data_IF_583695086131
#
_entry.id   IF_583695086131
#
_cell.length_a   1.000
_cell.length_b   1.000
_cell.length_c   1.000
_cell.angle_alpha   90.00
_cell.angle_beta   90.00
_cell.angle_gamma   90.00
#
_symmetry.space_group_name_H-M   'P 1'
#
loop_
_entity.id
_entity.type
_entity.pdbx_description
1 polymer ?
#
# COMPACT_ATOMS: atom_id res chain seq x y z
N UNK A 1 -17.05 -6.08 17.88
CA UNK A 1 -17.96 -5.04 16.84
C UNK A 1 -19.64 -5.78 16.37
N UNK A 2 -20.13 -4.75 16.47
CA UNK A 2 -21.50 -5.36 15.73
C UNK A 2 -21.12 -5.35 14.32
N UNK A 3 -21.55 -6.56 13.56
CA UNK A 3 -21.24 -6.68 11.87
C UNK A 3 -21.67 -5.43 11.31
N UNK A 4 -22.16 -4.83 11.44
CA UNK A 4 -22.81 -3.24 10.46
C UNK A 4 -21.24 -2.59 11.00
N UNK A 5 -21.02 -2.39 12.06
CA UNK A 5 -19.88 -1.14 12.55
C UNK A 5 -18.66 -2.21 11.75
N UNK A 6 -18.29 -3.24 11.63
CA UNK A 6 -17.36 -3.51 11.01
C UNK A 6 -17.51 -3.88 9.93
N UNK A 7 -18.21 -3.60 8.42
CA UNK A 7 -18.68 -3.55 6.95
C UNK A 7 -18.50 -2.03 7.19
N UNK A 8 -18.39 -1.08 8.25
CA UNK A 8 -18.61 0.41 7.38
C UNK A 8 -16.98 0.97 7.99
N UNK A 9 -16.34 0.34 8.69
CA UNK A 9 -15.07 0.68 9.37
C UNK A 9 -13.97 -0.30 8.29
N UNK A 10 -14.45 -1.08 7.78
CA UNK A 10 -13.43 -2.03 6.58
C UNK A 10 -13.60 -0.86 5.60
N UNK A 11 -14.96 -0.50 5.14
CA UNK A 11 -14.81 0.19 3.73
C UNK A 11 -14.41 1.29 3.92
N UNK A 12 -13.98 2.05 4.59
CA UNK A 12 -13.55 3.20 5.51
C UNK A 12 -12.14 3.24 5.05
N UNK A 13 -11.36 2.09 6.00
CA UNK A 13 -9.95 2.41 6.04
C UNK A 13 -9.46 1.47 4.45
N UNK A 14 -10.37 0.82 4.11
CA UNK A 14 -9.98 0.01 2.35
C UNK A 14 -9.90 1.20 1.17
N UNK A 15 -11.03 2.49 1.29
CA UNK A 15 -11.16 3.19 0.43
C UNK A 15 -10.32 4.29 0.79
N UNK A 16 -9.69 4.71 1.76
CA UNK A 16 -8.39 5.74 1.71
C UNK A 16 -7.37 5.19 1.57
N UNK A 17 -7.18 3.99 1.93
CA UNK A 17 -5.82 3.10 1.78
C UNK A 17 -5.66 3.45 -0.02
N UNK A 18 -6.82 2.61 -0.59
CA UNK A 18 -6.60 2.30 -2.01
C UNK A 18 -6.47 3.54 -3.10
N UNK A 19 -7.25 4.62 -2.33
CA UNK A 19 -7.53 5.77 -3.09
C UNK A 19 -5.73 6.81 -2.62
N UNK A 20 -5.14 6.61 -1.88
CA UNK A 20 -4.14 7.04 -1.68
C UNK A 20 -2.85 6.00 -2.32
N UNK A 21 -3.02 4.85 -2.43
CA UNK A 21 -2.01 3.69 -3.29
C UNK A 21 -2.54 4.76 -4.73
N UNK A 22 -3.42 4.50 -5.37
CA UNK A 22 -3.60 4.73 -6.42
C UNK A 22 -3.64 5.78 -6.88
N UNK A 23 -3.36 7.25 -6.38
CA UNK A 23 -2.96 8.45 -6.49
C UNK A 23 -1.60 8.12 -7.14
N UNK A 24 -1.10 7.37 -5.66
CA UNK A 24 0.54 6.98 -5.86
C UNK A 24 1.34 6.57 -7.04
N UNK A 25 0.35 5.33 -6.74
CA UNK A 25 0.87 4.31 -8.00
C UNK A 25 0.69 4.70 -9.50
N UNK A 26 -0.16 6.02 -10.24
CA UNK A 26 -0.62 6.54 -11.05
C UNK A 26 0.59 7.83 -11.49
N UNK A 27 1.15 8.31 -10.71
CA UNK A 27 2.40 9.26 -10.37
C UNK A 27 3.51 8.84 -10.35
N UNK A 28 3.68 7.47 -10.33
CA UNK A 28 4.88 6.19 -10.10
C UNK A 28 4.99 5.83 -12.03
N UNK A 29 3.50 5.55 -12.12
CA UNK A 29 3.11 5.66 -13.87
C UNK A 29 3.41 6.65 -15.27
N UNK A 30 3.35 7.52 -14.24
CA UNK A 30 3.52 9.18 -14.82
C UNK A 30 4.94 9.33 -14.72
N UNK A 31 5.88 8.65 -14.16
CA UNK A 31 6.95 9.05 -13.46
C UNK A 31 7.32 10.80 -13.15
N UNK A 32 6.76 11.08 -12.12
CA UNK A 32 6.31 12.45 -11.71
C UNK A 32 8.02 12.56 -11.17
N UNK A 33 8.29 14.13 -11.30
CA UNK A 33 9.71 14.58 -10.70
C UNK A 33 10.25 13.67 -9.72
N UNK A 34 9.12 14.49 -8.63
CA UNK A 34 9.02 13.82 -7.27
C UNK A 34 10.04 12.58 -7.23
N UNK A 35 9.25 11.55 -7.62
CA UNK A 35 9.36 10.21 -8.03
C UNK A 35 10.45 9.76 -7.85
N UNK A 36 10.83 10.61 -9.66
CA UNK A 36 12.16 10.19 -10.03
C UNK A 36 13.50 10.56 -9.07
N UNK A 37 13.52 11.81 -8.60
CA UNK A 37 14.07 12.12 -7.28
C UNK A 37 14.11 11.51 -6.09
N UNK A 38 12.93 10.78 -5.74
CA UNK A 38 12.90 10.05 -4.79
C UNK A 38 13.87 8.28 -4.63
N UNK A 39 13.24 7.81 -5.94
CA UNK A 39 14.38 6.74 -6.70
C UNK A 39 15.72 7.17 -6.71
N UNK A 40 16.75 8.07 -7.13
CA UNK A 40 17.32 8.45 -7.50
C UNK A 40 18.79 8.50 -5.83
N UNK A 41 17.76 9.43 -5.26
CA UNK A 41 18.34 9.47 -3.55
C UNK A 41 18.27 8.10 -2.99
N UNK A 42 17.52 6.99 -3.09
CA UNK A 42 17.15 6.05 -2.82
C UNK A 42 18.33 4.82 -3.33
N UNK A 43 19.07 5.38 -4.67
CA UNK A 43 20.11 4.41 -5.33
C UNK A 43 19.23 3.48 -6.22
N UNK A 44 17.94 3.80 -6.40
CA UNK A 44 17.18 2.63 -7.28
C UNK A 44 16.93 3.23 -9.07
N UNK A 45 17.15 2.65 -9.92
CA UNK A 45 17.28 2.61 -11.12
C UNK A 45 15.36 3.00 -11.43
N UNK A 46 15.31 3.76 -12.01
CA UNK A 46 13.63 5.00 -12.47
C UNK A 46 12.97 3.88 -12.96
N UNK A 47 13.59 2.62 -14.03
CA UNK A 47 11.98 2.03 -14.03
C UNK A 47 11.39 1.02 -13.46
N UNK A 48 12.09 1.09 -12.00
CA UNK A 48 11.20 0.71 -10.46
C UNK A 48 9.75 1.50 -10.64
N UNK A 49 9.70 2.51 -10.74
CA UNK A 49 8.52 3.45 -10.60
C UNK A 49 7.62 3.40 -11.20
N UNK A 50 8.20 2.59 -12.87
CA UNK A 50 6.95 1.96 -13.86
C UNK A 50 6.56 0.64 -12.89
N UNK A 51 7.60 -0.52 -12.52
CA UNK A 51 7.14 -1.56 -12.13
C UNK A 51 6.00 -1.69 -10.88
N UNK A 52 6.57 -0.69 -10.07
CA UNK A 52 6.02 -0.50 -8.35
C UNK A 52 4.99 0.48 -8.33
N UNK A 53 4.50 1.31 -9.71
CA UNK A 53 3.12 2.03 -9.75
C UNK A 53 2.52 0.95 -10.81
N UNK A 54 2.72 -0.15 -11.11
CA UNK A 54 1.60 -0.80 -12.47
C UNK A 54 1.18 -1.46 -10.91
N UNK A 55 2.38 -2.66 -10.15
CA UNK A 55 2.05 -3.11 -9.27
C UNK A 55 0.96 -2.66 -7.95
N UNK A 56 1.01 -1.55 -7.71
CA UNK A 56 0.24 -0.55 -6.43
C UNK A 56 -1.11 -0.85 -7.51
N UNK A 57 -1.32 -0.10 -8.81
CA UNK A 57 -2.75 0.07 -9.26
C UNK A 57 -3.26 -1.12 -9.29
N UNK A 58 -2.50 -2.27 -9.75
CA UNK A 58 -3.06 -3.86 -9.87
C UNK A 58 -3.18 -4.26 -8.13
N UNK A 59 -2.65 -3.77 -7.00
CA UNK A 59 -2.79 -3.92 -5.94
C UNK A 59 -4.51 -3.73 -5.40
N UNK A 60 -4.67 -2.42 -5.68
CA UNK A 60 -5.52 -1.31 -5.02
C UNK A 60 -6.76 -2.16 -6.07
N UNK A 61 -7.09 -2.72 -7.60
CA UNK A 61 -7.79 -3.56 -7.88
C UNK A 61 -8.65 -4.87 -7.25
N UNK A 62 -7.37 -5.47 -7.31
CA UNK A 62 -6.88 -6.86 -5.92
C UNK A 62 -7.73 -6.56 -4.81
N UNK A 63 -7.14 -5.53 -4.06
CA UNK A 63 -8.15 -5.12 -2.92
C UNK A 63 -9.35 -4.94 -2.79
N UNK A 64 -10.01 -4.07 -3.72
CA UNK A 64 -11.35 -3.87 -3.64
C UNK A 64 -12.28 -4.64 -4.51
N UNK A 65 -12.47 -5.23 -5.33
CA UNK A 65 -12.50 -6.49 -5.33
C UNK A 65 -13.15 -7.57 -4.75
N UNK A 66 -14.37 -8.03 -4.30
CA UNK A 66 -14.67 -8.54 -2.90
C UNK A 66 -15.14 -10.43 -3.57
N UNK A 67 -14.62 -10.87 -4.48
CA UNK A 67 -14.96 -12.54 -4.80
C UNK A 67 -13.42 -12.77 -4.45
N UNK A 68 -12.51 -12.70 -5.30
CA UNK A 68 -11.15 -13.61 -5.42
C UNK A 68 -10.35 -12.98 -3.91
N UNK A 69 -10.40 -13.92 -3.22
CA UNK A 69 -9.63 -14.07 -1.57
C UNK A 69 -8.45 -14.23 -2.04
N UNK A 70 -7.77 -14.98 -2.51
CA UNK A 70 -6.60 -15.19 -2.67
C UNK A 70 -5.84 -14.48 -3.18
N UNK A 71 -6.30 -13.41 -4.04
CA UNK A 71 -5.22 -12.41 -5.08
C UNK A 71 -5.25 -10.96 -4.10
N UNK A 72 -6.82 -11.25 -3.49
CA UNK A 72 -6.80 -9.57 -2.50
C UNK A 72 -5.17 -10.53 -1.15
N UNK A 73 -5.30 -11.47 -0.92
CA UNK A 73 -4.32 -11.80 0.09
C UNK A 73 -2.42 -11.45 -0.54
N UNK A 74 -2.71 -12.02 -2.04
CA UNK A 74 -1.51 -11.23 -2.54
C UNK A 74 -1.28 -9.75 -2.34
N UNK A 75 -2.29 -9.07 -2.86
CA UNK A 75 -2.30 -7.77 -2.86
C UNK A 75 -1.86 -7.01 -1.65
N UNK A 76 -2.50 -7.39 -0.54
CA UNK A 76 -1.86 -7.27 0.93
C UNK A 76 -0.51 -7.14 1.23
N UNK A 77 -0.10 -8.73 1.23
CA UNK A 77 1.26 -9.17 0.68
C UNK A 77 2.55 -8.50 0.15
N UNK A 78 2.51 -8.25 -0.62
CA UNK A 78 2.92 -7.19 -2.08
C UNK A 78 3.16 -5.91 -1.54
N UNK A 79 2.05 -5.29 -1.33
CA UNK A 79 2.20 -3.92 -0.62
C UNK A 79 3.01 -3.67 1.17
N UNK A 80 2.71 -4.78 1.64
CA UNK A 80 3.47 -5.23 3.09
C UNK A 80 4.91 -5.25 3.00
N UNK A 81 5.60 -6.13 1.98
CA UNK A 81 6.90 -5.85 1.32
C UNK A 81 7.03 -4.68 0.59
N UNK A 82 6.46 -4.31 0.33
CA UNK A 82 6.81 -2.62 -0.27
C UNK A 82 7.06 -1.97 0.44
N UNK A 83 5.90 -1.43 1.35
CA UNK A 83 6.57 -0.35 3.01
C UNK A 83 7.22 -1.08 3.54
N UNK A 84 7.57 -2.36 4.00
CA UNK A 84 8.68 -2.46 4.69
C UNK A 84 10.10 -2.44 3.90
N UNK A 85 10.39 -2.87 2.42
CA UNK A 85 11.47 -2.39 1.54
C UNK A 85 11.52 -0.95 1.88
N UNK A 86 10.58 0.24 1.27
CA UNK A 86 10.50 1.57 1.19
C UNK A 86 11.24 1.52 2.45
N UNK A 87 10.88 1.62 3.92
CA UNK A 87 11.58 2.11 5.12
C UNK A 87 12.75 2.05 5.30
N UNK A 88 13.04 0.52 5.06
CA UNK A 88 14.67 -0.01 5.19
C UNK A 88 15.44 0.68 4.36
N UNK A 89 15.23 0.63 2.61
CA UNK A 89 15.71 1.90 2.01
C UNK A 89 16.46 3.14 2.44
N UNK A 90 15.30 3.75 3.10
CA UNK A 90 15.68 5.20 3.98
C UNK A 90 16.24 4.87 5.10
N UNK A 91 16.23 4.05 5.71
CA UNK A 91 17.30 3.94 6.91
C UNK A 91 18.36 3.33 6.03
N UNK A 92 18.70 3.16 5.13
CA UNK A 92 19.97 2.46 4.65
C UNK A 92 20.64 3.71 3.84
N UNK A 93 20.22 4.73 3.54
CA UNK A 93 20.80 5.58 3.04
C UNK A 93 20.27 6.56 3.95
N UNK A 94 20.91 6.46 5.24
CA UNK A 94 20.71 7.34 6.27
C UNK A 94 19.87 8.63 6.50
N UNK A 95 18.25 8.20 5.64
CA UNK A 95 17.87 9.43 6.05
C UNK A 95 17.12 9.72 7.44
N UNK A 96 16.22 10.66 7.27
CA UNK A 96 15.93 11.35 8.87
C UNK A 96 14.41 10.14 8.88
N UNK A 97 14.85 9.95 10.32
CA UNK A 97 13.40 8.90 11.04
C UNK A 97 11.89 9.18 10.71
N UNK A 98 12.00 10.34 10.87
CA UNK A 98 10.47 10.53 9.74
C UNK A 98 10.40 9.88 8.46
N UNK A 99 11.15 9.89 7.59
CA UNK A 99 11.16 9.10 5.95
C UNK A 99 11.40 7.28 5.99
N UNK A 100 12.06 6.92 7.38
CA UNK A 100 11.81 5.56 7.65
C UNK A 100 10.43 5.10 8.32
N UNK A 101 9.71 5.96 9.26
CA UNK A 101 8.45 5.49 9.87
C UNK A 101 7.40 6.28 9.05
N UNK A 102 7.07 6.88 7.74
CA UNK A 102 6.21 6.87 6.67
C UNK A 102 6.16 6.48 6.25
N UNK A 103 6.78 4.97 5.96
CA UNK A 103 5.43 4.09 5.03
C UNK A 103 5.27 2.82 6.18
N UNK A 104 6.13 2.98 7.37
CA UNK A 104 5.48 1.89 8.26
C UNK A 104 3.70 2.33 9.01
N UNK A 105 3.72 3.64 9.12
CA UNK A 105 2.53 4.17 9.48
C UNK A 105 1.36 3.63 8.42
N UNK A 106 1.61 4.05 6.79
CA UNK A 106 1.01 3.32 5.65
C UNK A 106 0.67 1.71 6.13
N UNK A 107 1.91 1.20 6.09
CA UNK A 107 1.71 -0.17 6.49
C UNK A 107 0.17 -0.40 7.60
N UNK A 108 0.48 0.48 9.08
CA UNK A 108 -0.20 -0.07 9.68
C UNK A 108 -1.65 0.34 9.55
N UNK A 109 -1.95 1.35 8.66
CA UNK A 109 -3.48 1.55 8.40
C UNK A 109 -3.79 0.73 7.11
N UNK A 110 -3.06 -0.04 6.58
CA UNK A 110 -3.33 -1.12 5.53
C UNK A 110 -3.72 -2.32 6.24
N UNK A 111 -2.73 -2.65 7.76
CA UNK A 111 -3.14 -3.54 8.65
C UNK A 111 -4.73 -3.69 9.00
N UNK A 112 -4.98 -2.31 9.62
CA UNK A 112 -6.07 -1.85 9.84
C UNK A 112 -7.13 -2.76 9.02
N UNK A 113 -7.43 -1.72 7.64
CA UNK A 113 -8.00 -2.57 6.31
C UNK A 113 -7.77 -4.56 6.42
N UNK A 114 -6.47 -4.98 6.46
CA UNK A 114 -6.61 -6.39 6.55
C UNK A 114 -7.67 -6.99 7.55
N UNK A 115 -7.43 -6.48 8.84
CA UNK A 115 -7.35 -6.77 9.76
C UNK A 115 -9.26 -6.75 9.97
N UNK A 116 -9.72 -5.86 9.34
CA UNK A 116 -11.33 -5.90 9.75
C UNK A 116 -12.22 -6.58 8.30
N UNK A 117 -10.97 -7.37 7.43
CA UNK A 117 -11.71 -8.11 6.05
C UNK A 117 -11.37 -9.24 6.66
N UNK A 118 -10.69 -9.70 7.50
CA UNK A 118 -10.69 -11.35 8.08
C UNK A 118 -12.04 -11.45 8.96
N UNK A 119 -12.24 -9.71 9.87
CA UNK A 119 -13.25 -10.11 10.86
C UNK A 119 -14.54 -10.35 9.48
N UNK A 120 -14.65 -9.57 8.79
CA UNK A 120 -16.05 -9.39 8.05
C UNK A 120 -15.74 -10.83 7.24
N UNK A 121 -15.52 -11.53 7.03
CA UNK A 121 -15.08 -12.78 6.23
C UNK A 121 -15.40 -13.92 7.05
N UNK A 122 -15.32 -13.80 8.32
CA UNK A 122 -15.15 -14.73 9.62
C UNK A 122 -17.05 -14.77 9.63
N UNK A 123 -17.70 -13.44 9.29
CA UNK A 123 -19.16 -13.14 10.12
C UNK A 123 -19.83 -14.23 8.94
N UNK A 124 -19.68 -14.02 7.81
CA UNK A 124 -20.07 -14.69 6.45
C UNK A 124 -20.58 -16.67 6.25
#
# INVERSE_FOLDING_TARGET
MKPKTINISYWIFTILFCAAMLMDGIAGLMRVQDGKEGLAHLGYPEYLLSIVGIAKVLGVLAILQTKFKVIKEWAYAGFTINFIGASLSHLFVGDSIGMFFMPLVVLAFMFASYYLWKQKESLV
#
